data_IF_109437229871
#
_entry.id   IF_109437229871
#
_cell.length_a   1.000
_cell.length_b   1.000
_cell.length_c   1.000
_cell.angle_alpha   90.00
_cell.angle_beta   90.00
_cell.angle_gamma   90.00
#
_symmetry.space_group_name_H-M   'P 1'
#
loop_
_entity.id
_entity.type
_entity.pdbx_description
1 polymer ?
#
# COMPACT_ATOMS: atom_id res chain seq x y z
N UNK A 1 -6.66 -1.93 9.52
CA UNK A 1 -8.26 -2.49 8.84
C UNK A 1 -8.44 -3.99 9.30
N UNK A 2 -8.88 -4.82 8.60
CA UNK A 2 -9.28 -5.86 9.11
C UNK A 2 -10.10 -6.86 7.66
N UNK A 3 -9.02 -6.56 6.72
CA UNK A 3 -10.01 -7.07 5.73
C UNK A 3 -10.05 -8.98 5.79
N UNK A 4 -11.28 -9.11 5.46
CA UNK A 4 -11.62 -10.35 4.87
C UNK A 4 -11.10 -11.15 3.85
N UNK A 5 -10.07 -10.97 3.22
CA UNK A 5 -9.20 -10.93 1.65
C UNK A 5 -8.09 -11.08 2.28
N UNK A 6 -7.34 -10.86 3.25
CA UNK A 6 -5.69 -10.34 3.62
C UNK A 6 -5.13 -11.33 3.10
N UNK A 7 -4.28 -11.20 1.94
CA UNK A 7 -3.32 -12.44 2.02
C UNK A 7 -1.93 -12.79 3.22
N UNK A 8 -1.74 -11.78 4.06
CA UNK A 8 -1.04 -11.96 5.08
C UNK A 8 -1.57 -11.92 6.42
N UNK A 9 -3.09 -12.37 6.16
CA UNK A 9 -3.43 -12.96 7.95
C UNK A 9 -2.45 -13.67 8.93
N UNK A 10 -2.12 -14.20 8.34
CA UNK A 10 -1.14 -15.77 9.49
C UNK A 10 -0.24 -14.77 9.64
N UNK A 11 0.33 -13.27 9.34
CA UNK A 11 0.67 -12.44 10.34
C UNK A 11 0.01 -11.71 10.99
N UNK A 12 -1.11 -10.93 10.22
CA UNK A 12 -1.88 -9.44 10.43
C UNK A 12 -2.54 -9.88 11.48
N UNK A 13 -2.70 -11.06 11.64
CA UNK A 13 -3.43 -11.48 12.91
C UNK A 13 -2.96 -12.62 13.45
N UNK A 14 -1.84 -12.69 14.00
CA UNK A 14 -0.79 -13.16 15.12
C UNK A 14 -1.20 -12.86 16.00
N UNK A 15 -0.62 -13.24 17.12
CA UNK A 15 -0.64 -13.27 18.18
C UNK A 15 0.79 -13.27 19.06
N UNK A 16 1.55 -12.88 20.13
CA UNK A 16 2.53 -13.51 20.35
C UNK A 16 2.72 -14.96 20.69
N UNK A 17 1.78 -16.14 20.61
CA UNK A 17 1.61 -16.78 20.83
C UNK A 17 2.09 -18.10 19.62
N UNK A 18 1.10 -17.15 18.26
CA UNK A 18 1.04 -17.79 17.35
C UNK A 18 2.01 -18.24 16.47
N UNK A 19 2.96 -17.00 16.38
CA UNK A 19 4.20 -16.54 15.19
C UNK A 19 5.37 -16.52 16.52
N UNK A 20 6.44 -16.61 15.64
CA UNK A 20 7.98 -16.59 16.24
C UNK A 20 8.39 -14.88 15.72
N UNK A 21 8.93 -14.99 16.68
CA UNK A 21 9.09 -13.17 16.25
C UNK A 21 10.01 -12.71 16.97
N UNK A 22 11.05 -11.64 16.69
CA UNK A 22 11.99 -10.84 17.11
C UNK A 22 12.08 -9.13 17.69
N UNK A 23 12.76 -9.11 18.55
CA UNK A 23 12.64 -7.49 19.38
C UNK A 23 13.65 -6.99 18.48
N UNK A 24 13.64 -6.28 17.62
CA UNK A 24 14.36 -5.28 17.01
C UNK A 24 14.17 -3.87 17.31
N UNK A 25 15.26 -3.46 17.34
CA UNK A 25 15.84 -1.62 17.62
C UNK A 25 15.51 -0.73 16.17
N UNK A 26 14.66 0.46 16.28
CA UNK A 26 15.58 0.93 15.16
C UNK A 26 16.59 1.53 14.53
N UNK A 27 17.71 1.61 15.48
CA UNK A 27 18.94 1.53 14.98
C UNK A 27 19.73 -0.06 14.37
N UNK A 28 19.19 -0.94 15.46
CA UNK A 28 19.42 -2.26 15.08
C UNK A 28 19.35 -2.54 13.85
N UNK A 29 17.92 -1.89 13.31
CA UNK A 29 17.27 -2.62 11.68
C UNK A 29 18.05 -1.51 10.99
N UNK A 30 18.24 0.02 11.14
CA UNK A 30 19.00 0.59 10.17
C UNK A 30 20.47 0.06 10.08
N UNK A 31 21.38 -0.52 10.96
CA UNK A 31 22.50 -1.00 10.85
C UNK A 31 22.64 -2.17 9.82
N UNK A 32 21.52 -3.21 10.13
CA UNK A 32 21.44 -3.92 9.16
C UNK A 32 20.87 -3.63 7.76
N UNK A 33 20.36 -2.58 7.34
CA UNK A 33 20.05 -2.14 6.17
C UNK A 33 21.85 -1.83 5.67
N UNK A 34 22.56 -0.73 6.52
CA UNK A 34 23.81 -0.70 6.06
C UNK A 34 24.84 -1.84 5.81
N UNK A 35 24.66 -2.84 6.57
CA UNK A 35 25.56 -3.75 6.01
C UNK A 35 25.12 -4.43 5.10
N UNK A 36 24.08 -4.17 4.27
CA UNK A 36 23.62 -4.99 3.14
C UNK A 36 24.18 -3.74 1.83
N UNK A 37 24.44 -2.75 2.26
CA UNK A 37 24.46 -1.36 0.92
C UNK A 37 25.83 -2.26 0.11
N UNK A 38 27.12 -2.86 0.67
CA UNK A 38 28.09 -2.91 -0.37
C UNK A 38 27.37 -4.44 -1.46
N UNK A 39 25.96 -5.08 -0.90
CA UNK A 39 25.30 -5.81 -1.66
C UNK A 39 24.34 -5.39 -2.85
N UNK A 40 23.98 -4.04 -2.61
CA UNK A 40 23.15 -3.32 -3.31
C UNK A 40 22.01 -2.97 -2.63
N UNK A 41 22.32 -3.04 -1.43
CA UNK A 41 20.69 -2.44 -0.59
C UNK A 41 20.81 -1.11 -0.74
N UNK A 42 19.78 -0.33 -0.68
CA UNK A 42 19.64 1.13 -0.99
C UNK A 42 18.92 1.69 0.09
N UNK A 43 18.23 0.68 0.71
CA UNK A 43 17.31 1.15 1.71
C UNK A 43 16.33 0.37 2.96
N UNK A 44 15.08 0.84 3.23
CA UNK A 44 14.84 -0.45 3.76
C UNK A 44 13.03 0.14 3.47
N UNK A 45 12.32 -1.30 2.94
CA UNK A 45 10.93 -1.11 2.38
C UNK A 45 10.24 -1.65 4.11
N UNK A 46 9.03 -0.87 4.19
CA UNK A 46 8.24 -1.38 5.52
C UNK A 46 6.75 -1.74 5.03
N UNK A 47 6.41 -3.10 4.87
CA UNK A 47 5.84 -3.76 4.32
C UNK A 47 5.18 -4.85 5.21
N UNK A 48 4.52 -5.60 4.57
CA UNK A 48 3.60 -7.39 4.99
C UNK A 48 2.89 -7.07 5.84
N UNK A 49 2.43 -6.24 6.86
CA UNK A 49 1.55 -6.37 7.57
C UNK A 49 1.14 -4.80 7.42
N UNK A 50 0.78 -4.39 8.43
CA UNK A 50 0.51 -2.77 8.24
C UNK A 50 1.91 -1.98 8.85
N UNK A 51 2.74 -1.25 8.56
CA UNK A 51 3.37 -0.67 8.71
C UNK A 51 3.35 0.82 10.25
N UNK A 52 2.05 1.10 9.41
CA UNK A 52 1.40 2.19 10.65
C UNK A 52 0.57 2.15 11.80
N UNK A 53 0.81 0.93 12.09
CA UNK A 53 0.07 0.13 13.69
C UNK A 53 1.33 0.29 14.61
N UNK A 54 2.86 0.10 13.97
CA UNK A 54 3.90 0.66 15.18
C UNK A 54 4.32 2.26 15.08
N UNK A 55 3.86 2.95 14.80
CA UNK A 55 4.37 4.12 14.41
C UNK A 55 5.18 4.52 14.72
N UNK A 56 5.09 4.46 16.23
CA UNK A 56 6.52 5.59 16.58
C UNK A 56 7.72 4.71 16.22
N UNK A 57 7.63 3.19 16.15
CA UNK A 57 9.10 2.71 15.74
C UNK A 57 9.26 2.83 14.17
N UNK A 58 8.22 3.30 13.20
CA UNK A 58 8.29 3.24 12.13
C UNK A 58 9.07 4.71 12.09
N UNK A 59 8.34 5.82 12.85
CA UNK A 59 8.86 7.44 12.82
C UNK A 59 10.75 7.23 13.02
N UNK A 60 10.49 6.83 14.16
CA UNK A 60 12.14 6.61 14.80
C UNK A 60 13.01 5.67 13.31
N UNK A 61 12.52 4.87 13.14
CA UNK A 61 13.42 3.98 11.76
C UNK A 61 13.47 4.95 10.57
N UNK A 62 12.39 5.63 9.86
CA UNK A 62 12.63 6.79 8.83
C UNK A 62 13.58 7.39 9.32
N UNK A 63 13.72 7.87 10.16
CA UNK A 63 14.35 9.61 10.64
C UNK A 63 15.70 8.91 10.73
N UNK A 64 16.18 7.71 11.15
CA UNK A 64 17.91 7.61 11.57
C UNK A 64 18.10 6.90 9.95
N UNK A 65 17.36 5.89 9.34
CA UNK A 65 17.82 5.65 8.05
C UNK A 65 18.12 6.71 6.93
N UNK A 66 17.08 8.04 7.07
CA UNK A 66 17.32 8.69 6.21
C UNK A 66 18.93 9.97 6.68
N UNK A 67 19.20 9.64 7.73
CA UNK A 67 19.76 10.55 8.45
C UNK A 67 21.41 9.59 7.63
N UNK A 68 21.66 8.51 7.22
CA UNK A 68 22.01 7.70 6.81
C UNK A 68 22.22 7.62 5.14
N UNK A 69 21.04 8.39 4.74
CA UNK A 69 21.21 8.44 2.81
C UNK A 69 20.35 6.98 2.49
N UNK A 70 20.07 6.33 3.35
CA UNK A 70 19.04 5.10 3.21
C UNK A 70 18.00 6.09 2.68
N UNK A 71 17.20 4.80 1.56
CA UNK A 71 15.68 5.15 0.77
C UNK A 71 14.85 4.40 1.73
N UNK A 72 13.79 5.52 1.94
CA UNK A 72 12.23 4.66 3.10
C UNK A 72 11.29 4.44 1.95
N UNK A 73 10.95 3.53 1.56
CA UNK A 73 9.43 3.05 1.39
C UNK A 73 8.41 2.47 2.00
N UNK A 74 7.25 2.86 1.67
CA UNK A 74 6.53 2.80 3.01
C UNK A 74 5.25 1.98 1.56
N UNK A 75 4.82 1.00 1.97
CA UNK A 75 4.05 0.06 1.73
C UNK A 75 2.72 0.28 2.66
N UNK A 76 1.51 0.30 2.58
CA UNK A 76 0.34 0.73 3.73
C UNK A 76 -0.45 0.76 2.48
N UNK A 77 -2.26 0.43 3.67
CA UNK A 77 -3.41 0.58 3.27
C UNK A 77 -3.72 2.18 3.74
N UNK A 78 -2.81 3.23 3.75
CA UNK A 78 -3.07 5.12 4.25
C UNK A 78 -4.16 5.35 4.99
N UNK A 79 -4.21 4.01 6.25
CA UNK A 79 -4.96 4.49 7.12
C UNK A 79 -4.19 5.23 8.14
N UNK A 80 -4.15 6.49 8.06
CA UNK A 80 -3.01 7.73 9.08
C UNK A 80 -3.84 8.95 9.09
N UNK A 81 -3.83 9.55 10.50
CA UNK A 81 -4.44 10.34 10.68
C UNK A 81 -3.66 11.58 9.79
N UNK A 82 -3.90 13.00 9.82
CA UNK A 82 -3.36 13.67 9.10
C UNK A 82 -2.09 14.50 9.92
N UNK A 83 -2.03 14.30 11.41
CA UNK A 83 -0.68 14.90 11.86
C UNK A 83 0.54 14.14 11.81
N UNK A 84 0.15 12.69 12.16
CA UNK A 84 1.19 11.55 12.30
C UNK A 84 1.76 11.85 10.66
N UNK A 85 1.06 11.26 9.58
CA UNK A 85 0.89 11.58 7.82
C UNK A 85 2.12 13.14 7.85
N UNK A 86 1.97 14.22 8.31
CA UNK A 86 2.68 15.51 7.97
C UNK A 86 3.95 14.97 8.73
N UNK A 87 3.63 14.61 9.88
CA UNK A 87 5.81 13.96 10.69
C UNK A 87 6.19 12.96 9.87
N UNK A 88 5.67 11.91 8.94
CA UNK A 88 6.41 10.82 8.87
C UNK A 88 6.48 11.31 7.32
N UNK A 89 5.86 12.12 6.24
CA UNK A 89 5.92 12.40 4.75
C UNK A 89 7.36 13.10 4.65
N UNK A 90 8.47 13.69 5.69
CA UNK A 90 9.45 14.19 5.16
C UNK A 90 10.67 13.41 4.90
N UNK A 91 10.39 12.34 5.48
CA UNK A 91 11.73 11.30 5.61
C UNK A 91 10.89 9.63 4.60
N UNK A 92 9.56 10.10 4.12
CA UNK A 92 9.25 8.88 2.69
C UNK A 92 9.99 9.09 1.85
N UNK A 93 10.10 8.30 0.69
CA UNK A 93 11.03 8.80 -0.67
C UNK A 93 10.25 8.31 -1.65
N UNK A 94 9.77 6.95 -1.01
CA UNK A 94 8.66 5.98 -2.05
C UNK A 94 7.38 5.83 -1.11
N UNK A 95 6.14 6.08 -1.68
CA UNK A 95 5.16 5.34 -1.02
C UNK A 95 4.63 4.35 -2.21
N UNK A 96 3.67 3.23 -1.56
CA UNK A 96 2.81 2.41 -2.59
C UNK A 96 1.37 2.03 -1.35
N UNK A 97 0.57 2.91 -1.44
CA UNK A 97 -0.68 3.04 -0.97
C UNK A 97 -1.72 2.27 -1.87
N UNK A 98 -2.55 1.31 -0.98
CA UNK A 98 -3.52 0.53 -1.41
C UNK A 98 -5.02 1.43 -0.90
N UNK A 99 -5.17 1.85 -2.03
CA UNK A 99 -6.66 1.71 -2.16
C UNK A 99 -7.42 0.84 -2.90
N UNK A 100 -8.04 0.59 -2.01
CA UNK A 100 -8.96 -0.77 -2.05
C UNK A 100 -9.84 -1.19 -2.78
N UNK A 101 -10.95 -0.05 -2.48
CA UNK A 101 -12.32 -0.15 -3.58
C UNK A 101 -12.00 2.20 -4.12
N UNK A 102 -12.81 2.14 -4.30
CA UNK A 102 -13.74 3.63 -4.52
C UNK A 102 -15.37 4.11 -3.88
N UNK A 103 -15.52 3.33 -3.04
CA UNK A 103 -16.91 3.39 -1.84
C UNK A 103 -16.60 3.23 -0.99
N UNK A 104 -17.61 3.98 -0.16
CA UNK A 104 -17.07 3.82 1.89
C UNK A 104 -18.17 2.49 2.03
N UNK A 105 -19.25 1.80 1.80
CA UNK A 105 -19.39 0.20 1.70
C UNK A 105 -18.43 -0.38 1.17
N UNK A 106 -17.19 -0.60 0.56
CA UNK A 106 -16.64 -1.52 0.46
C UNK A 106 -15.15 -1.28 1.79
N UNK A 107 -15.68 0.11 1.90
CA UNK A 107 -14.08 0.28 3.51
C UNK A 107 -14.52 -0.06 4.58
N UNK A 108 -16.14 0.00 5.23
CA UNK A 108 -16.88 -0.32 5.70
C UNK A 108 -16.42 -2.03 6.06
N UNK A 109 -16.64 -2.99 4.85
CA UNK A 109 -16.28 -4.47 5.09
C UNK A 109 -14.96 -4.41 5.70
N UNK A 110 -14.11 -3.77 5.27
CA UNK A 110 -12.61 -3.93 5.76
C UNK A 110 -12.13 -3.15 6.81
N UNK A 111 -13.21 -2.42 7.37
CA UNK A 111 -13.34 -1.31 8.67
C UNK A 111 -12.13 -0.53 8.67
N UNK A 112 -12.42 0.44 7.83
CA UNK A 112 -11.65 1.28 6.85
C UNK A 112 -12.47 2.59 6.65
N UNK A 113 -11.88 3.78 6.31
CA UNK A 113 -12.74 5.03 5.66
C UNK A 113 -11.93 5.63 4.20
N UNK A 114 -12.63 5.43 3.12
CA UNK A 114 -12.44 5.34 2.01
C UNK A 114 -11.58 7.13 2.03
N UNK A 115 -12.34 8.50 2.19
CA UNK A 115 -11.83 9.58 2.46
C UNK A 115 -10.40 9.62 3.19
N UNK A 116 -10.33 9.06 4.48
CA UNK A 116 -8.68 8.95 4.99
C UNK A 116 -7.80 8.55 4.15
N UNK A 117 -8.26 7.39 3.32
CA UNK A 117 -6.78 6.90 2.66
C UNK A 117 -6.94 7.68 1.56
N UNK A 118 -7.89 8.50 0.93
CA UNK A 118 -8.36 9.62 -0.36
C UNK A 118 -6.71 10.74 -0.08
N UNK A 119 -7.45 10.92 1.23
CA UNK A 119 -6.27 12.12 2.02
C UNK A 119 -5.22 11.96 2.01
N UNK A 120 -4.86 10.65 2.48
CA UNK A 120 -3.35 9.84 2.44
C UNK A 120 -2.90 10.19 1.49
N UNK A 121 -3.04 9.95 0.07
CA UNK A 121 -3.23 9.95 -1.32
C UNK A 121 -2.63 11.20 -1.93
N UNK A 122 -3.57 12.21 -1.70
CA UNK A 122 -3.65 13.57 -1.95
C UNK A 122 -2.45 14.28 -1.56
N UNK A 123 -2.46 13.78 -0.28
CA UNK A 123 -1.14 14.38 0.78
C UNK A 123 0.05 13.63 0.52
N UNK A 124 0.36 12.86 -0.34
CA UNK A 124 1.55 12.09 -0.81
C UNK A 124 1.99 12.63 -2.22
N UNK A 125 0.74 12.57 -2.89
CA UNK A 125 0.91 13.06 -4.24
C UNK A 125 1.32 14.42 -4.34
N UNK A 126 0.88 15.55 -3.74
CA UNK A 126 1.65 17.29 -3.30
C UNK A 126 3.03 17.20 -2.82
N UNK A 127 3.77 15.92 -2.46
CA UNK A 127 5.30 15.87 -1.72
C UNK A 127 6.06 15.72 -3.00
N UNK A 128 6.75 16.80 -3.57
CA UNK A 128 7.63 16.61 -4.82
C UNK A 128 8.58 15.74 -3.90
N UNK A 129 8.96 14.98 -3.12
CA UNK A 129 10.03 14.51 -3.14
C UNK A 129 9.58 12.84 -2.46
N UNK A 130 8.57 12.65 -2.37
CA UNK A 130 8.07 11.33 -1.94
C UNK A 130 7.30 10.97 -3.55
N UNK A 131 7.57 9.61 -4.36
CA UNK A 131 7.37 8.88 -5.24
C UNK A 131 6.23 8.07 -4.83
N UNK A 132 5.26 8.40 -5.02
CA UNK A 132 3.92 7.68 -5.17
C UNK A 132 3.43 6.58 -6.07
N UNK A 133 2.94 5.69 -5.62
CA UNK A 133 2.39 4.62 -6.50
C UNK A 133 0.80 4.09 -5.55
N UNK A 134 -0.14 3.92 -6.44
CA UNK A 134 -0.93 3.37 -5.82
C UNK A 134 -1.78 1.77 -6.36
N UNK A 135 -2.41 0.99 -5.27
CA UNK A 135 -2.72 -0.50 -5.88
C UNK A 135 -4.15 -0.36 -5.48
N UNK A 136 -4.58 -1.53 -6.34
CA UNK A 136 -6.10 -1.92 -6.06
C UNK A 136 -6.09 -3.40 -6.55
N UNK A 137 -6.25 -4.37 -5.38
CA UNK A 137 -6.89 -5.55 -5.44
C UNK A 137 -8.67 -6.16 -6.02
N UNK A 138 -8.30 -6.45 -6.93
CA UNK A 138 -9.55 -6.18 -7.57
C UNK A 138 -10.16 -7.61 -7.25
N UNK A 139 -11.57 -7.08 -6.54
CA UNK A 139 -12.40 -8.57 -6.02
C UNK A 139 -13.34 -9.06 -7.29
N UNK A 140 -13.76 -10.35 -7.63
CA UNK A 140 -14.72 -10.63 -8.13
C UNK A 140 -16.01 -9.73 -7.34
N UNK A 141 -17.42 -9.29 -8.11
CA UNK A 141 -18.71 -8.91 -7.86
C UNK A 141 -18.35 -8.01 -6.72
N UNK A 142 -17.07 -7.38 -5.65
CA UNK A 142 -17.15 -6.33 -5.11
C UNK A 142 -16.67 -4.84 -5.43
N UNK A 143 -15.39 -5.38 -6.32
CA UNK A 143 -14.70 -3.88 -6.63
C UNK A 143 -14.03 -3.85 -8.18
N UNK A 144 -14.55 -5.32 -8.82
CA UNK A 144 -14.15 -5.34 -10.07
C UNK A 144 -15.01 -4.65 -11.38
N UNK A 145 -15.64 -3.74 -11.22
CA UNK A 145 -16.44 -3.20 -12.28
C UNK A 145 -15.44 -2.34 -12.78
N UNK A 146 -15.71 -1.76 -14.27
CA UNK A 146 -14.98 -0.88 -15.16
C UNK A 146 -15.33 -0.01 -14.30
N UNK A 147 -16.52 1.16 -14.15
CA UNK A 147 -16.74 1.97 -13.32
C UNK A 147 -16.29 2.38 -12.46
N UNK A 148 -15.86 1.51 -11.61
CA UNK A 148 -15.18 2.09 -10.36
C UNK A 148 -13.66 2.01 -10.86
N UNK A 149 -12.99 1.12 -11.51
CA UNK A 149 -11.78 1.35 -11.75
C UNK A 149 -11.36 2.40 -12.73
N UNK A 150 -12.29 2.74 -13.71
CA UNK A 150 -12.41 4.37 -14.67
C UNK A 150 -12.57 5.37 -12.82
N UNK A 151 -13.07 5.62 -12.36
CA UNK A 151 -13.26 6.04 -11.38
C UNK A 151 -12.22 6.48 -10.57
N UNK A 152 -11.92 5.57 -10.26
CA UNK A 152 -10.13 5.20 -9.64
C UNK A 152 -9.44 6.14 -10.51
N UNK A 153 -9.09 5.97 -11.55
CA UNK A 153 -8.01 6.28 -12.76
C UNK A 153 -8.33 7.69 -13.28
N UNK A 154 -9.67 8.27 -13.42
CA UNK A 154 -9.63 9.55 -13.19
C UNK A 154 -9.30 10.28 -12.44
N UNK A 155 -9.72 9.88 -10.80
CA UNK A 155 -9.46 10.81 -9.46
C UNK A 155 -7.99 10.17 -9.50
N UNK A 156 -7.30 9.73 -9.26
CA UNK A 156 -5.80 9.45 -9.77
C UNK A 156 -4.94 10.56 -10.16
N UNK A 157 -5.64 10.29 -11.40
CA UNK A 157 -5.31 11.12 -12.98
C UNK A 157 -5.40 12.74 -12.60
N UNK A 158 -6.44 13.07 -11.95
CA UNK A 158 -6.83 14.31 -11.51
C UNK A 158 -5.90 15.42 -10.45
N UNK A 159 -5.27 14.67 -9.83
CA UNK A 159 -3.92 15.28 -8.61
C UNK A 159 -2.63 14.44 -9.34
N UNK A 160 -1.99 13.34 -9.99
CA UNK A 160 -1.13 13.46 -11.16
C UNK A 160 -1.29 12.25 -12.04
N UNK A 161 -1.41 12.32 -13.41
CA UNK A 161 -1.50 11.50 -14.28
C UNK A 161 -0.21 10.83 -14.81
N UNK A 162 0.60 10.71 -14.21
CA UNK A 162 2.14 9.97 -13.91
C UNK A 162 2.26 9.13 -12.59
N UNK A 163 0.81 9.33 -12.14
CA UNK A 163 0.92 8.37 -10.58
C UNK A 163 0.90 6.39 -11.26
N UNK A 164 1.77 6.34 -11.14
CA UNK A 164 1.88 4.67 -11.41
C UNK A 164 0.74 3.63 -10.37
N UNK A 165 -0.11 3.12 -11.56
CA UNK A 165 -1.38 2.64 -10.86
C UNK A 165 -1.42 1.10 -11.18
N UNK A 166 -1.64 0.50 -9.87
CA UNK A 166 -1.36 -1.00 -10.23
C UNK A 166 -2.98 -1.78 -10.31
N UNK A 167 -3.09 -2.53 -10.90
CA UNK A 167 -4.76 -3.67 -11.21
C UNK A 167 -3.82 -4.81 -10.90
N UNK A 168 -4.09 -5.51 -9.50
CA UNK A 168 -3.55 -6.84 -8.82
C UNK A 168 -4.96 -7.25 -8.84
N UNK A 169 -4.54 -8.69 -9.17
CA UNK A 169 -5.08 -10.06 -9.58
C UNK A 169 -5.76 -10.22 -7.91
N UNK A 170 -6.97 -10.83 -7.65
CA UNK A 170 -7.68 -11.64 -6.04
C UNK A 170 -6.88 -12.66 -6.55
N UNK A 171 -6.76 -13.39 -5.48
CA UNK A 171 -6.54 -15.26 -5.01
C UNK A 171 -7.87 -15.45 -3.64
N UNK A 172 -8.71 -16.33 -3.76
CA UNK A 172 -8.99 -16.81 -2.41
C UNK A 172 -8.20 -16.96 -1.05
N UNK A 173 -8.36 -16.32 0.02
CA UNK A 173 -7.63 -16.62 1.11
C UNK A 173 -8.59 -16.42 2.41
N UNK A 174 -8.09 -16.21 3.86
CA UNK A 174 -8.51 -15.95 4.94
C UNK A 174 -10.25 -16.65 4.84
N UNK A 175 -10.55 -15.31 5.24
CA UNK A 175 -12.13 -15.51 5.41
C UNK A 175 -13.15 -15.44 4.13
N UNK A 176 -12.38 -15.19 2.91
CA UNK A 176 -13.00 -14.87 1.48
C UNK A 176 -12.01 -15.93 1.13
N UNK A 177 -12.46 -17.18 0.84
CA UNK A 177 -12.24 -18.38 0.58
C UNK A 177 -13.57 -19.18 -0.24
N UNK A 178 -14.36 -18.90 -0.73
CA UNK A 178 -15.44 -19.04 -1.83
C UNK A 178 -15.66 -18.34 -2.68
N UNK A 179 -15.16 -17.28 -2.46
CA UNK A 179 -14.70 -16.83 -4.24
C UNK A 179 -14.07 -17.66 -5.01
N UNK A 180 -14.14 -17.04 -6.65
CA UNK A 180 -13.15 -17.49 -7.27
C UNK A 180 -12.36 -16.60 -7.55
N UNK A 181 -10.66 -16.84 -7.76
CA UNK A 181 -9.53 -15.64 -8.58
C UNK A 181 -9.88 -14.98 -9.72
N UNK A 182 -10.09 -13.52 -9.52
CA UNK A 182 -10.34 -12.75 -10.53
C UNK A 182 -9.68 -13.29 -12.16
N UNK A 183 -10.72 -13.35 -12.95
CA UNK A 183 -10.19 -13.81 -14.35
C UNK A 183 -8.82 -13.15 -14.93
N UNK A 184 -8.11 -13.58 -15.10
CA UNK A 184 -6.62 -12.57 -15.51
C UNK A 184 -7.00 -11.90 -16.93
N UNK A 185 -7.89 -12.25 -17.74
CA UNK A 185 -8.57 -11.81 -18.93
C UNK A 185 -9.06 -10.18 -18.69
N UNK A 186 -10.09 -10.41 -17.22
CA UNK A 186 -10.63 -8.96 -16.83
C UNK A 186 -9.45 -8.21 -16.26
N UNK A 187 -8.39 -8.49 -15.61
CA UNK A 187 -7.30 -8.02 -15.08
C UNK A 187 -6.52 -6.85 -16.21
N UNK A 188 -6.67 -7.03 -17.61
CA UNK A 188 -5.88 -6.62 -18.31
C UNK A 188 -7.49 -5.88 -19.02
N UNK A 189 -8.53 -6.12 -19.41
CA UNK A 189 -9.52 -5.37 -19.56
C UNK A 189 -9.55 -4.27 -18.77
N UNK A 190 -9.64 -4.35 -17.49
CA UNK A 190 -9.58 -3.20 -16.59
C UNK A 190 -8.49 -2.42 -16.56
N UNK A 191 -7.51 -2.71 -16.65
CA UNK A 191 -6.25 -2.15 -16.83
C UNK A 191 -6.34 -1.08 -18.30
N UNK A 192 -6.95 -1.63 -19.51
CA UNK A 192 -6.76 -0.92 -20.03
C UNK A 192 -7.92 0.18 -20.39
N UNK A 193 -8.92 -0.20 -19.17
CA UNK A 193 -9.81 1.47 -19.19
C UNK A 193 -8.86 2.19 -18.24
N UNK A 194 -8.10 2.07 -17.11
CA UNK A 194 -7.04 3.10 -16.28
C UNK A 194 -6.22 3.62 -17.45
N UNK A 195 -6.09 2.58 -18.66
CA UNK A 195 -4.66 3.77 -19.72
C UNK A 195 -5.45 5.13 -20.12
N UNK A 196 -6.56 5.01 -20.51
CA UNK A 196 -7.41 5.79 -20.75
C UNK A 196 -7.14 7.34 -20.34
N UNK A 197 -6.67 7.10 -18.54
CA UNK A 197 -6.32 8.48 -17.91
C UNK A 197 -5.11 8.84 -17.21
N UNK A 198 -4.71 7.64 -17.33
CA UNK A 198 -3.14 6.99 -16.57
C UNK A 198 -2.14 6.63 -17.66
N UNK A 199 -0.75 7.35 -17.72
CA UNK A 199 0.67 7.08 -18.23
C UNK A 199 0.95 5.93 -17.81
N UNK A 200 0.86 5.00 -16.47
CA UNK A 200 1.22 3.90 -16.22
C UNK A 200 0.59 3.21 -15.62
N UNK A 201 -0.21 2.29 -16.18
CA UNK A 201 -1.09 1.16 -15.03
C UNK A 201 -0.13 -0.57 -15.67
N UNK A 202 0.05 -0.90 -14.76
CA UNK A 202 0.39 -2.03 -14.30
C UNK A 202 -0.23 -3.42 -13.57
N UNK A 203 -0.36 -4.47 -14.47
CA UNK A 203 -0.82 -5.67 -13.90
C UNK A 203 -0.28 -6.60 -13.07
N UNK A 204 -1.22 -6.71 -11.54
CA UNK A 204 -0.18 -7.50 -10.51
C UNK A 204 -0.73 -9.04 -10.54
N UNK A 205 0.24 -9.83 -10.33
CA UNK A 205 -0.44 -11.57 -9.88
C UNK A 205 -1.23 -12.10 -11.06
N UNK A 206 -0.63 -11.69 -12.13
CA UNK A 206 -1.55 -12.41 -13.54
C UNK A 206 -0.67 -14.08 -13.83
#
# INVERSE_FOLDING_TARGET
MRCPFCQNASIAQADENSTSWQIITPQALVDLALKYQPQGNIGIAYTYNEPLVNYEFLLDTVRLAHKQGLVNALVSNGMINDEPLQALLPFIDAANIDLKAFTQTFYTMTGGYLDTVKHTIETMAACPTCHLEVTTLVIPDENDSVEEIEAIAQWLASLDPTIPYHVSRFFPCYKMTDKRPTPVRHIYQLAEHARAYLRHVYTGNC
#
